data_IF_010537388428
#
_entry.id   IF_010537388428
#
_cell.length_a   1.000
_cell.length_b   1.000
_cell.length_c   1.000
_cell.angle_alpha   90.00
_cell.angle_beta   90.00
_cell.angle_gamma   90.00
#
_symmetry.space_group_name_H-M   'P 1'
#
loop_
_entity.id
_entity.type
_entity.pdbx_description
1 polymer ?
#
# COMPACT_ATOMS: atom_id res chain seq x y z
N UNK A 1 23.00 -3.25 -1.64
CA UNK A 1 21.86 -2.68 -2.02
C UNK A 1 21.07 -2.71 -1.22
N UNK A 2 20.59 -1.41 -0.37
CA UNK A 2 19.45 -0.75 0.21
C UNK A 2 18.21 -0.58 -0.54
N UNK A 3 17.45 -0.64 -0.74
CA UNK A 3 16.30 -0.18 -1.14
C UNK A 3 15.56 0.71 -0.31
N UNK A 4 16.20 2.14 -0.28
CA UNK A 4 15.34 2.86 0.98
C UNK A 4 14.20 3.74 0.51
N UNK A 5 12.93 3.04 0.52
CA UNK A 5 12.16 3.61 0.03
C UNK A 5 11.39 4.07 1.75
N UNK A 6 11.87 5.41 1.77
CA UNK A 6 11.66 5.99 3.10
C UNK A 6 10.38 6.96 3.22
N UNK A 7 9.18 6.86 2.11
CA UNK A 7 8.06 7.23 2.06
C UNK A 7 8.51 8.75 1.75
N UNK A 8 9.51 9.57 1.69
CA UNK A 8 9.86 10.72 1.02
C UNK A 8 9.35 11.01 0.03
N UNK A 9 8.42 12.22 -0.13
CA UNK A 9 8.13 12.88 -1.07
C UNK A 9 9.00 12.72 -2.36
N UNK A 10 8.93 12.69 -3.55
CA UNK A 10 9.58 12.60 -5.00
C UNK A 10 9.95 13.67 -5.06
N UNK A 11 9.01 15.17 -4.56
CA UNK A 11 9.62 16.55 -4.83
C UNK A 11 9.94 17.59 -4.12
N UNK A 12 10.36 16.43 -2.30
CA UNK A 12 10.62 17.22 -1.23
C UNK A 12 11.88 18.03 -1.54
N UNK A 13 11.75 19.27 -1.00
CA UNK A 13 12.84 20.25 -0.94
C UNK A 13 14.33 19.79 -0.38
N UNK A 14 14.86 20.02 -1.32
CA UNK A 14 17.01 19.91 -0.88
C UNK A 14 17.53 20.87 -0.37
N UNK A 15 16.98 21.95 0.17
CA UNK A 15 17.44 23.16 0.59
C UNK A 15 18.48 23.65 -0.35
N UNK A 16 18.40 23.10 -1.75
CA UNK A 16 19.75 24.13 -2.74
C UNK A 16 18.74 24.70 -3.57
N UNK A 17 18.45 25.73 -3.44
CA UNK A 17 18.26 26.83 -4.44
C UNK A 17 18.27 26.42 -6.09
N UNK A 18 19.24 26.15 -6.65
CA UNK A 18 19.66 25.82 -7.67
C UNK A 18 19.26 23.99 -8.26
N UNK A 19 18.70 22.91 -7.49
CA UNK A 19 19.06 21.83 -7.25
C UNK A 19 18.09 21.33 -6.22
N UNK A 20 16.52 22.30 -6.27
CA UNK A 20 15.25 22.18 -5.34
C UNK A 20 15.05 20.91 -5.22
N UNK A 21 14.83 19.79 -6.29
CA UNK A 21 14.37 18.35 -5.96
C UNK A 21 15.29 17.44 -6.13
N UNK A 22 14.98 16.70 -5.27
CA UNK A 22 15.97 15.21 -5.44
C UNK A 22 16.11 14.34 -6.97
N UNK A 23 15.50 14.83 -7.40
CA UNK A 23 15.48 14.77 -9.25
C UNK A 23 16.80 15.73 -9.54
N UNK A 24 16.79 16.74 -9.25
CA UNK A 24 17.51 17.87 -9.84
C UNK A 24 18.58 17.29 -9.08
N UNK A 25 19.08 16.92 -7.89
CA UNK A 25 20.23 16.58 -7.37
C UNK A 25 20.94 15.15 -7.88
N UNK A 26 19.65 14.33 -7.96
CA UNK A 26 20.25 13.19 -9.01
C UNK A 26 20.70 13.68 -10.27
N UNK A 27 20.60 14.13 -11.21
CA UNK A 27 20.93 14.38 -12.01
C UNK A 27 22.21 15.55 -11.59
N UNK A 28 22.34 16.22 -11.21
CA UNK A 28 23.54 17.17 -10.98
C UNK A 28 24.59 15.84 -10.85
N UNK A 29 24.26 14.83 -9.73
CA UNK A 29 25.46 13.89 -9.22
C UNK A 29 25.69 12.41 -10.57
N UNK A 30 24.79 12.54 -12.01
CA UNK A 30 24.67 11.64 -13.01
C UNK A 30 24.62 10.76 -12.49
N UNK A 31 23.19 10.68 -11.35
CA UNK A 31 22.86 9.21 -11.10
C UNK A 31 21.83 8.40 -11.74
N UNK A 32 21.73 8.11 -12.78
CA UNK A 32 20.73 7.94 -13.72
C UNK A 32 19.63 7.13 -13.51
N UNK A 33 20.16 5.68 -12.85
CA UNK A 33 19.24 5.00 -12.31
C UNK A 33 18.14 5.07 -10.68
N UNK A 34 19.15 6.69 -10.25
CA UNK A 34 18.09 7.12 -9.30
C UNK A 34 17.35 8.14 -10.07
N UNK A 35 17.83 8.74 -10.67
CA UNK A 35 16.89 9.97 -11.96
C UNK A 35 15.46 8.82 -12.32
N UNK A 36 15.74 7.56 -12.77
CA UNK A 36 14.61 6.74 -13.80
C UNK A 36 13.76 6.48 -12.46
N UNK A 37 14.24 6.01 -11.30
CA UNK A 37 13.41 5.71 -9.82
C UNK A 37 12.57 6.74 -9.39
N UNK A 38 13.17 8.31 -9.22
CA UNK A 38 12.36 9.64 -8.81
C UNK A 38 11.07 9.77 -10.26
N UNK A 39 11.34 9.51 -11.39
CA UNK A 39 10.63 9.56 -12.25
C UNK A 39 9.60 8.86 -12.21
N UNK A 40 9.67 7.28 -12.02
CA UNK A 40 8.95 6.55 -12.01
C UNK A 40 7.95 6.31 -11.20
N UNK A 41 8.43 6.89 -9.92
CA UNK A 41 7.88 7.18 -8.33
C UNK A 41 7.05 8.62 -8.66
N UNK A 42 7.34 9.57 -9.26
CA UNK A 42 6.55 10.66 -9.39
C UNK A 42 5.09 10.47 -9.99
N UNK A 43 5.29 9.71 -11.16
CA UNK A 43 3.82 9.27 -11.95
C UNK A 43 3.17 8.09 -11.29
N UNK A 44 3.96 7.29 -10.18
CA UNK A 44 2.88 6.24 -9.35
C UNK A 44 1.43 6.62 -9.06
N UNK A 45 0.86 7.60 -9.19
CA UNK A 45 -0.21 8.29 -9.09
C UNK A 45 -1.32 7.12 -9.25
N UNK A 46 -1.95 6.53 -8.51
CA UNK A 46 -2.54 5.46 -9.00
C UNK A 46 -4.06 6.36 -9.80
N UNK A 47 -4.99 5.91 -10.79
CA UNK A 47 -6.03 6.45 -11.36
C UNK A 47 -6.93 6.57 -10.00
N UNK A 48 -6.75 7.94 -9.30
CA UNK A 48 -7.93 8.67 -8.81
C UNK A 48 -9.17 8.48 -9.58
N UNK A 49 -9.58 7.21 -9.51
CA UNK A 49 -11.22 6.83 -10.02
C UNK A 49 -11.55 7.88 -9.14
N UNK A 50 -12.34 9.18 -9.94
CA UNK A 50 -13.16 9.87 -9.42
C UNK A 50 -13.76 9.56 -8.38
N UNK A 51 -14.54 9.35 -7.58
CA UNK A 51 -15.48 8.53 -7.09
C UNK A 51 -16.40 9.81 -7.25
N UNK A 52 -17.53 10.01 -8.16
CA UNK A 52 -18.48 10.51 -8.78
C UNK A 52 -19.16 9.51 -8.21
N UNK A 53 -19.32 9.44 -6.87
CA UNK A 53 -20.85 8.80 -6.46
C UNK A 53 -21.15 9.92 -5.80
N UNK A 54 -22.60 10.23 -6.39
CA UNK A 54 -23.46 11.51 -6.02
C UNK A 54 -23.94 11.22 -4.57
N UNK A 55 -23.53 11.57 -3.73
CA UNK A 55 -23.14 11.55 -2.14
C UNK A 55 -22.77 12.14 -1.72
N UNK A 56 -23.01 13.43 -1.44
CA UNK A 56 -22.44 14.37 -0.18
C UNK A 56 -21.68 14.15 0.34
N UNK A 57 -20.45 14.60 0.74
CA UNK A 57 -20.01 15.51 1.82
C UNK A 57 -18.66 15.91 1.36
N UNK A 58 -18.22 17.25 1.02
CA UNK A 58 -17.37 18.42 0.72
C UNK A 58 -16.74 18.78 2.09
N UNK A 59 -16.05 18.22 2.95
CA UNK A 59 -15.66 18.92 3.99
C UNK A 59 -13.87 18.40 4.12
N UNK A 60 -13.34 19.10 3.56
CA UNK A 60 -11.54 19.35 4.55
C UNK A 60 -12.04 19.21 6.07
N UNK A 61 -11.09 17.90 6.63
CA UNK A 61 -10.82 18.09 8.38
C UNK A 61 -10.95 16.44 8.62
N UNK A 62 -9.44 16.17 9.09
CA UNK A 62 -8.82 15.09 9.88
C UNK A 62 -10.16 13.99 9.99
N UNK A 63 -10.39 13.28 8.75
CA UNK A 63 -11.21 12.04 8.87
C UNK A 63 -10.79 11.21 9.20
N UNK A 64 -11.22 10.31 10.65
CA UNK A 64 -10.75 8.55 10.69
C UNK A 64 -10.79 8.17 9.75
N UNK A 65 -10.06 7.49 8.66
CA UNK A 65 -10.19 6.50 8.07
C UNK A 65 -10.77 5.46 8.07
N UNK A 66 -11.97 5.01 8.54
CA UNK A 66 -12.36 3.76 8.44
C UNK A 66 -13.03 3.07 7.11
N UNK A 67 -11.80 2.25 6.80
CA UNK A 67 -12.42 1.11 5.98
C UNK A 67 -12.53 -0.16 6.18
N UNK A 68 -13.34 -1.25 6.06
CA UNK A 68 -14.13 -2.17 5.97
C UNK A 68 -14.63 -2.84 4.81
N UNK A 69 -13.60 -4.06 4.36
CA UNK A 69 -14.07 -5.14 3.22
C UNK A 69 -13.67 -6.18 3.58
N UNK A 70 -13.84 -6.81 2.67
CA UNK A 70 -12.75 -7.88 2.64
C UNK A 70 -11.96 -8.57 1.88
N UNK A 71 -10.93 -8.66 2.37
CA UNK A 71 -9.47 -9.35 1.87
C UNK A 71 -9.08 -10.47 1.82
N UNK A 72 -8.77 -10.84 0.85
CA UNK A 72 -7.94 -12.48 1.15
C UNK A 72 -6.43 -12.70 1.40
N UNK A 73 -6.30 -13.32 2.40
CA UNK A 73 -5.16 -13.24 3.45
C UNK A 73 -4.64 -14.77 2.87
N UNK A 74 -3.21 -14.51 2.04
CA UNK A 74 -2.45 -15.91 2.10
C UNK A 74 -1.11 -16.19 3.06
N UNK A 75 -0.99 -17.03 3.15
CA UNK A 75 0.16 -17.25 3.74
C UNK A 75 1.87 -16.69 3.15
N UNK A 76 2.32 -15.98 3.99
CA UNK A 76 3.53 -15.17 2.95
C UNK A 76 4.79 -16.09 3.17
N UNK A 77 5.14 -17.39 3.10
CA UNK A 77 5.93 -18.24 2.89
C UNK A 77 5.70 -18.57 1.72
N UNK A 78 5.08 -18.23 0.88
CA UNK A 78 4.60 -18.22 -0.63
C UNK A 78 5.64 -17.60 -1.62
N UNK A 79 6.61 -17.15 -0.91
CA UNK A 79 7.73 -16.40 -2.09
C UNK A 79 8.75 -17.06 -2.74
N UNK A 80 8.52 -18.20 -2.76
CA UNK A 80 9.52 -18.97 -4.00
C UNK A 80 8.33 -18.95 -5.09
N UNK A 81 8.72 -18.39 -5.97
CA UNK A 81 8.38 -18.00 -7.49
C UNK A 81 8.86 -19.44 -8.03
N UNK A 82 7.33 -20.51 -8.49
CA UNK A 82 7.16 -21.80 -9.24
C UNK A 82 6.19 -21.93 -8.88
N UNK A 83 5.67 -21.84 -10.07
CA UNK A 83 4.66 -22.40 -11.08
C UNK A 83 3.83 -23.87 -10.32
N UNK A 84 2.78 -22.66 -8.99
CA UNK A 84 1.59 -22.93 -8.58
C UNK A 84 0.51 -22.17 -8.62
N UNK A 85 -0.61 -22.25 -9.58
CA UNK A 85 -1.65 -21.43 -9.63
C UNK A 85 -2.70 -21.59 -9.12
N UNK A 86 -2.08 -22.14 -7.62
CA UNK A 86 -2.90 -22.03 -6.31
C UNK A 86 -3.41 -20.52 -5.91
N UNK A 87 -4.30 -19.98 -6.45
CA UNK A 87 -5.51 -20.16 -5.81
C UNK A 87 -5.93 -19.26 -4.18
N UNK A 88 -6.06 -18.47 -4.38
CA UNK A 88 -6.30 -17.55 -3.17
C UNK A 88 -7.75 -17.91 -3.29
N UNK A 89 -8.05 -19.13 -2.42
CA UNK A 89 -9.15 -19.73 -2.36
C UNK A 89 -9.99 -19.10 -1.22
N UNK A 90 -11.17 -18.94 -1.85
CA UNK A 90 -12.72 -18.03 -0.75
C UNK A 90 -12.44 -18.55 0.25
N UNK A 91 -12.24 -19.79 0.90
CA UNK A 91 -11.53 -20.10 2.56
C UNK A 91 -10.46 -19.32 3.44
N UNK A 92 -9.98 -18.47 2.31
CA UNK A 92 -8.81 -17.31 2.84
C UNK A 92 -9.45 -16.01 2.80
N UNK A 93 -10.76 -15.75 2.40
CA UNK A 93 -11.45 -14.36 2.57
C UNK A 93 -11.30 -14.02 4.44
N UNK A 94 -11.57 -12.89 4.42
CA UNK A 94 -11.03 -12.12 5.95
C UNK A 94 -11.82 -11.23 5.91
N UNK A 95 -12.73 -10.56 6.62
CA UNK A 95 -13.13 -9.39 7.37
C UNK A 95 -11.84 -8.60 7.71
N UNK A 96 -11.76 -7.60 7.33
CA UNK A 96 -10.76 -6.74 7.35
C UNK A 96 -11.08 -5.39 7.68
N UNK A 97 -10.54 -4.79 8.70
CA UNK A 97 -10.94 -3.14 9.31
C UNK A 97 -9.57 -2.46 9.34
N UNK A 98 -9.64 -1.15 9.02
CA UNK A 98 -8.70 -0.22 9.06
C UNK A 98 -9.29 0.69 9.47
N UNK A 99 -8.69 0.95 10.89
CA UNK A 99 -9.16 2.11 11.79
C UNK A 99 -7.95 2.21 12.99
N UNK A 100 -8.38 3.81 13.42
CA UNK A 100 -7.69 4.30 14.47
C UNK A 100 -5.81 4.39 14.41
N UNK A 101 -5.38 3.39 12.97
CA UNK A 101 -4.18 3.39 12.89
C UNK A 101 -3.60 1.69 12.72
N UNK A 102 -4.92 1.21 12.85
CA UNK A 102 -4.45 -0.22 12.82
C UNK A 102 -5.53 -1.11 11.77
N UNK A 103 -5.25 -2.01 11.62
CA UNK A 103 -5.39 -2.92 10.13
C UNK A 103 -5.93 -4.80 11.07
N UNK A 104 -6.95 -4.27 11.60
CA UNK A 104 -7.27 -5.95 12.03
C UNK A 104 -7.94 -7.07 10.97
N UNK A 105 -7.91 -8.12 11.03
CA UNK A 105 -8.43 -8.92 10.54
C UNK A 105 -9.13 -10.22 11.17
N UNK A 106 -10.42 -10.53 10.81
CA UNK A 106 -11.37 -11.11 11.32
C UNK A 106 -11.73 -12.38 10.70
N UNK A 107 -12.03 -13.50 10.95
CA UNK A 107 -12.50 -14.67 10.45
C UNK A 107 -13.43 -14.58 9.32
N UNK A 108 -14.40 -13.69 9.61
CA UNK A 108 -15.72 -12.91 9.49
C UNK A 108 -15.97 -11.53 9.26
N UNK A 109 -16.89 -11.13 8.94
CA UNK A 109 -18.27 -9.92 9.24
C UNK A 109 -18.53 -10.16 10.26
N UNK A 110 -19.00 -11.42 11.30
CA UNK A 110 -19.86 -11.54 11.99
C UNK A 110 -18.65 -11.74 13.56
N UNK A 111 -17.32 -11.50 13.67
CA UNK A 111 -16.43 -12.07 14.44
C UNK A 111 -16.02 -11.02 15.07
N UNK A 112 -16.42 -11.09 16.58
CA UNK A 112 -16.32 -10.24 17.29
C UNK A 112 -14.87 -10.14 18.07
N UNK A 113 -13.91 -10.86 17.39
CA UNK A 113 -12.41 -10.94 18.27
C UNK A 113 -11.65 -10.99 16.57
N UNK A 114 -10.88 -10.15 16.55
CA UNK A 114 -10.01 -9.88 15.93
C UNK A 114 -8.82 -11.26 15.41
N UNK A 115 -8.54 -12.11 14.73
CA UNK A 115 -7.49 -13.24 14.26
C UNK A 115 -5.58 -12.31 14.85
N UNK A 116 -6.26 -10.88 14.23
CA UNK A 116 -4.79 -10.07 14.25
C UNK A 116 -4.74 -9.19 14.33
N UNK A 117 -4.36 -8.19 14.55
CA UNK A 117 -3.99 -6.71 14.10
C UNK A 117 -2.16 -6.38 13.34
N UNK A 118 -2.31 -5.66 12.86
CA UNK A 118 -1.36 -5.13 12.28
C UNK A 118 -1.35 -3.77 12.36
N UNK A 119 -0.28 -2.58 13.18
CA UNK A 119 0.33 -1.77 13.47
C UNK A 119 0.77 -1.05 12.08
N UNK A 120 -0.15 0.02 11.69
CA UNK A 120 0.20 0.55 10.52
C UNK A 120 1.41 1.51 10.58
N UNK A 121 1.22 2.13 11.41
CA UNK A 121 2.64 3.17 11.95
C UNK A 121 3.63 2.10 11.84
N UNK A 122 4.02 0.71 12.17
CA UNK A 122 5.23 0.42 12.15
C UNK A 122 5.30 -0.23 11.09
N UNK A 123 4.17 -0.01 9.47
CA UNK A 123 4.38 -0.41 9.03
C UNK A 123 5.84 0.02 7.75
N UNK A 124 7.36 -0.76 7.53
CA UNK A 124 8.10 -0.18 7.09
C UNK A 124 8.06 0.20 5.29
N UNK A 125 7.29 -0.71 4.80
CA UNK A 125 7.53 -0.63 3.00
C UNK A 125 5.77 -1.84 3.04
N UNK A 126 5.00 -1.29 1.82
CA UNK A 126 4.15 -1.39 1.32
C UNK A 126 4.23 -1.89 -0.35
N UNK A 127 4.71 -3.10 -0.70
CA UNK A 127 4.75 -3.87 -2.14
C UNK A 127 3.60 -3.78 -2.82
N UNK A 128 3.53 -3.47 -3.55
CA UNK A 128 2.18 -3.79 -4.39
C UNK A 128 2.47 -4.35 -5.86
N UNK A 129 1.86 -5.57 -5.60
CA UNK A 129 1.91 -6.47 -7.31
C UNK A 129 1.02 -6.02 -8.45
N UNK A 130 1.73 -5.68 -9.60
CA UNK A 130 1.10 -5.39 -11.10
C UNK A 130 0.11 -6.66 -10.99
N UNK A 131 -1.34 -6.27 -11.49
CA UNK A 131 -2.19 -7.75 -11.60
C UNK A 131 -2.29 -8.43 -12.60
N UNK A 132 -1.72 -9.49 -12.02
CA UNK A 132 -1.38 -10.43 -12.58
C UNK A 132 -2.41 -11.83 -12.03
N UNK A 133 -3.24 -11.14 -11.07
CA UNK A 133 -4.13 -12.24 -10.38
C UNK A 133 -5.32 -12.18 -10.71
N UNK A 134 -6.32 -12.83 -11.29
CA UNK A 134 -7.84 -13.18 -11.70
C UNK A 134 -8.22 -14.32 -10.69
N UNK A 135 -9.44 -13.87 -9.86
CA UNK A 135 -10.12 -14.90 -9.47
C UNK A 135 -11.37 -14.57 -10.39
N UNK A 136 -12.25 -15.68 -10.02
CA UNK A 136 -13.76 -15.96 -10.87
C UNK A 136 -14.48 -14.66 -10.75
N UNK A 137 -14.54 -13.86 -9.71
CA UNK A 137 -14.72 -12.30 -9.65
C UNK A 137 -14.30 -10.96 -10.65
N UNK A 138 -13.18 -11.65 -10.75
CA UNK A 138 -12.32 -10.58 -11.43
C UNK A 138 -10.97 -9.96 -11.21
N UNK A 139 -10.20 -8.93 -11.52
CA UNK A 139 -8.50 -8.87 -11.51
C UNK A 139 -8.68 -8.17 -10.12
N UNK A 140 -7.93 -8.98 -9.09
CA UNK A 140 -7.32 -8.56 -7.75
C UNK A 140 -5.69 -8.15 -7.56
N UNK A 141 -5.91 -6.82 -7.02
CA UNK A 141 -4.35 -6.32 -6.67
C UNK A 141 -4.20 -6.84 -5.43
N UNK A 142 -2.79 -7.40 -5.39
CA UNK A 142 -1.89 -8.29 -4.22
C UNK A 142 -1.02 -7.19 -3.57
N UNK A 143 -0.90 -7.41 -2.98
CA UNK A 143 -0.50 -6.37 -1.83
C UNK A 143 0.84 -6.65 -0.35
N UNK A 144 1.79 -6.97 -0.20
CA UNK A 144 2.48 -7.16 0.25
C UNK A 144 2.56 -6.34 2.02
N UNK A 145 2.50 -6.04 2.56
CA UNK A 145 2.95 -5.48 4.31
C UNK A 145 4.24 -6.06 4.93
N UNK A 146 5.58 -5.48 4.86
CA UNK A 146 6.72 -5.45 5.74
C UNK A 146 6.41 -4.77 6.92
N UNK A 147 6.84 -5.08 8.15
CA UNK A 147 6.97 -5.04 9.26
C UNK A 147 8.64 -5.19 9.60
N UNK A 148 8.68 -4.40 10.94
CA UNK A 148 10.07 -4.66 11.10
C UNK A 148 10.85 -6.25 11.99
N UNK A 149 9.61 -6.54 12.44
CA UNK A 149 9.65 -7.90 12.97
C UNK A 149 9.90 -8.87 11.84
N UNK A 150 10.28 -8.89 10.72
CA UNK A 150 10.34 -9.74 9.83
C UNK A 150 9.39 -10.30 9.22
N UNK A 151 8.21 -9.96 9.81
CA UNK A 151 6.89 -10.63 9.25
C UNK A 151 6.51 -9.75 8.45
N UNK A 152 5.88 -10.62 7.64
CA UNK A 152 5.26 -10.38 5.72
C UNK A 152 3.85 -10.60 5.86
N UNK A 153 2.69 -10.15 5.50
CA UNK A 153 1.82 -10.37 5.25
C UNK A 153 1.37 -9.86 4.01
N UNK A 154 0.58 -11.27 3.01
CA UNK A 154 0.26 -10.95 1.52
C UNK A 154 -1.32 -11.15 1.71
N UNK A 155 -1.36 -9.68 0.97
CA UNK A 155 -3.54 -9.79 0.97
C UNK A 155 -3.47 -9.56 -0.62
N UNK A 156 -4.95 -9.98 -0.67
CA UNK A 156 -5.35 -9.31 -2.26
C UNK A 156 -6.91 -8.65 -1.69
N UNK A 157 -6.97 -7.54 -2.82
CA UNK A 157 -7.72 -7.08 -2.90
C UNK A 157 -9.05 -6.94 -3.99
N UNK A 158 -10.09 -6.55 -3.94
CA UNK A 158 -10.73 -7.24 -5.26
C UNK A 158 -11.06 -5.28 -5.95
N UNK A 159 -10.21 -4.23 -4.78
CA UNK A 159 -10.56 -2.84 -5.19
C UNK A 159 -8.77 -2.20 -4.77
N UNK A 160 -8.49 -1.10 -4.82
CA UNK A 160 -7.58 -0.48 -4.75
C UNK A 160 -7.68 0.33 -3.60
N UNK A 161 -8.57 0.66 -2.86
CA UNK A 161 -8.85 1.10 -1.75
C UNK A 161 -7.89 1.21 -0.45
N UNK A 162 -8.22 -0.32 0.04
CA UNK A 162 -7.17 -0.52 0.95
C UNK A 162 -5.43 -0.39 0.72
N UNK A 163 -4.89 -0.95 -0.30
CA UNK A 163 -3.80 -1.07 -0.20
C UNK A 163 -3.08 0.81 -0.49
N UNK A 164 -3.76 1.27 -1.22
CA UNK A 164 -3.70 2.90 -1.27
C UNK A 164 -4.05 4.09 0.15
N UNK A 165 -4.86 3.42 0.80
CA UNK A 165 -5.09 4.22 2.13
C UNK A 165 -3.55 4.05 3.26
N UNK A 166 -3.21 2.39 2.87
CA UNK A 166 -1.98 1.96 3.73
C UNK A 166 -0.85 2.69 3.48
N UNK A 167 -0.68 2.83 2.07
CA UNK A 167 0.30 3.86 1.44
C UNK A 167 0.42 5.51 1.47
N UNK A 168 -0.85 6.13 1.54
CA UNK A 168 -0.87 7.44 2.00
C UNK A 168 -0.34 7.42 3.57
N UNK A 169 -1.23 6.67 4.22
CA UNK A 169 -0.66 7.06 5.51
C UNK A 169 0.57 6.83 5.46
N UNK A 170 1.34 6.37 5.34
CA UNK A 170 2.92 5.84 5.28
C UNK A 170 4.01 6.90 4.74
N UNK A 171 2.99 7.27 3.92
CA UNK A 171 4.08 9.02 2.97
C UNK A 171 3.46 10.18 3.82
N UNK A 172 2.06 9.77 5.02
CA UNK A 172 2.32 10.86 5.68
C UNK A 172 2.79 11.49 6.78
N UNK A 173 3.56 10.16 7.74
CA UNK A 173 4.32 10.31 8.50
C UNK A 173 5.86 10.33 8.15
N UNK A 174 6.08 10.24 6.90
CA UNK A 174 7.44 10.20 6.43
C UNK A 174 7.95 11.99 5.89
N UNK A 175 6.75 12.83 6.17
CA UNK A 175 7.10 14.08 5.58
C UNK A 175 7.55 15.41 6.77
N UNK A 176 7.81 14.67 8.03
CA UNK A 176 8.33 15.52 8.89
C UNK A 176 10.38 16.32 8.51
#
# INVERSE_FOLDING_TARGET
MALLFSGADVMCATGDPVHSTPYLLAKKAGQSLQMEFLYHNKFSDFPQHDIHSEGVLSQESSQSTFLCDFLYQAPSAASKLSSEKKLLEETNKKWCVLEGGFLSYYENDKSTTPNGTININEVICLAIHKEDFYLNTGPIFIFEIYLPSERVFLFGAETSFFPSLIRKREKSENNI
#
